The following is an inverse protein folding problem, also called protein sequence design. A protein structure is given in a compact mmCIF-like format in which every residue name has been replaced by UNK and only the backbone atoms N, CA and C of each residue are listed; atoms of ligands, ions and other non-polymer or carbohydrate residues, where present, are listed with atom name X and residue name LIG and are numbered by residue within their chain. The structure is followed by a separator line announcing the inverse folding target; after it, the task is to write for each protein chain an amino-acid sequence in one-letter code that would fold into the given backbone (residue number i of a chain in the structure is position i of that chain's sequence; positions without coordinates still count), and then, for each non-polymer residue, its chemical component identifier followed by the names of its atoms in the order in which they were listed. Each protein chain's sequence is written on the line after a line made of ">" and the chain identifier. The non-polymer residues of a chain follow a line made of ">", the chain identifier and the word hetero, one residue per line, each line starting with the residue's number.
data_IF_745360512807
#
_entry.id   IF_745360512807
#
_cell.length_a   1.000
_cell.length_b   1.000
_cell.length_c   1.000
_cell.angle_alpha   90.00
_cell.angle_beta   90.00
_cell.angle_gamma   90.00
#
_symmetry.space_group_name_H-M   'P 1'
#
loop_
_entity.id
_entity.type
_entity.pdbx_description
1 polymer ?
#
# COMPACT_ATOMS: atom_id res chain seq x y z
N UNK A 1 -5.52 7.26 7.01
CA UNK A 1 -6.66 8.51 6.98
C UNK A 1 -6.57 9.06 5.89
N UNK A 2 -7.14 9.88 4.81
CA UNK A 2 -6.83 10.81 4.12
C UNK A 2 -7.16 12.04 4.21
N UNK A 3 -6.26 12.63 3.97
CA UNK A 3 -6.23 14.70 3.78
C UNK A 3 -5.83 14.96 2.47
N UNK A 4 -6.61 16.17 1.99
CA UNK A 4 -6.31 16.81 0.51
C UNK A 4 -5.91 18.12 0.82
N UNK A 5 -4.75 19.20 0.83
CA UNK A 5 -4.57 20.66 0.81
C UNK A 5 -4.72 21.20 -0.59
N UNK A 6 -5.81 22.51 -0.71
CA UNK A 6 -6.08 22.89 -1.71
C UNK A 6 -4.82 23.92 -1.80
N UNK A 7 -4.25 23.42 -2.82
CA UNK A 7 -2.97 24.74 -2.37
C UNK A 7 -3.33 26.23 -2.91
N UNK A 8 -4.51 26.48 -3.43
CA UNK A 8 -4.86 27.86 -3.92
C UNK A 8 -5.14 28.66 -2.45
N UNK A 9 -5.97 27.67 -2.02
CA UNK A 9 -6.45 28.18 -0.39
C UNK A 9 -5.84 27.90 0.61
N UNK A 10 -4.57 27.08 0.61
CA UNK A 10 -3.64 26.05 1.54
C UNK A 10 -4.51 25.67 2.60
N UNK A 11 -5.68 25.08 2.52
CA UNK A 11 -6.52 25.01 3.84
C UNK A 11 -6.85 23.35 3.00
N UNK A 12 -6.61 22.60 4.34
CA UNK A 12 -6.64 20.84 4.48
C UNK A 12 -8.24 20.88 5.03
N UNK A 13 -8.50 19.67 4.11
CA UNK A 13 -9.68 19.07 4.07
C UNK A 13 -9.79 17.57 4.07
N UNK A 14 -10.67 16.81 4.81
CA UNK A 14 -10.88 15.10 4.95
C UNK A 14 -12.03 14.76 4.12
N UNK A 15 -11.61 14.63 2.67
CA UNK A 15 -12.62 14.20 2.11
C UNK A 15 -13.10 12.71 2.36
N UNK A 16 -14.53 12.89 2.29
CA UNK A 16 -15.35 11.80 2.54
C UNK A 16 -14.90 10.15 1.56
N UNK A 17 -14.77 9.21 1.63
CA UNK A 17 -14.13 8.31 0.59
C UNK A 17 -15.52 7.05 1.09
N UNK A 18 -15.51 6.32 -0.37
CA UNK A 18 -16.28 4.98 -0.30
C UNK A 18 -15.49 3.90 -0.85
N UNK A 19 -16.23 2.86 -0.30
CA UNK A 19 -15.60 1.82 -0.97
C UNK A 19 -15.14 0.60 -0.06
N UNK A 20 -13.82 -0.22 -0.71
CA UNK A 20 -13.13 -0.97 0.16
C UNK A 20 -12.07 -0.34 0.72
N UNK A 21 -11.99 0.70 1.86
CA UNK A 21 -10.92 1.58 2.21
C UNK A 21 -9.79 0.74 2.73
N UNK A 22 -8.13 0.93 2.47
CA UNK A 22 -7.52 0.04 2.81
C UNK A 22 -7.09 0.31 4.11
N UNK A 23 -6.18 -0.83 5.26
CA UNK A 23 -5.91 -1.01 6.17
C UNK A 23 -5.34 0.35 6.70
N UNK A 24 -5.01 0.78 7.85
CA UNK A 24 -3.83 1.60 8.24
C UNK A 24 -2.48 1.48 7.99
N UNK A 25 -1.71 2.14 7.79
CA UNK A 25 -0.55 1.57 7.15
C UNK A 25 0.69 2.91 7.46
N UNK A 26 1.94 2.58 7.52
CA UNK A 26 2.90 2.89 7.30
C UNK A 26 3.73 2.57 6.21
N UNK A 27 4.91 3.36 5.58
CA UNK A 27 5.90 3.47 4.44
C UNK A 27 5.16 2.63 3.52
N UNK A 28 3.96 3.03 2.52
CA UNK A 28 3.48 2.46 1.74
C UNK A 28 3.66 3.69 0.70
N UNK A 29 3.80 3.48 -0.64
CA UNK A 29 3.80 4.64 -1.66
C UNK A 29 2.40 4.65 -2.14
N UNK A 30 2.26 6.18 -2.46
CA UNK A 30 1.25 6.43 -3.01
C UNK A 30 1.86 7.40 -4.39
N UNK A 31 1.30 6.72 -5.47
CA UNK A 31 1.26 6.90 -6.94
C UNK A 31 0.69 7.21 -7.71
N UNK A 32 0.53 8.48 -8.40
CA UNK A 32 -0.73 9.12 -9.14
C UNK A 32 -0.97 9.15 -10.94
N UNK A 33 -1.27 7.81 -11.44
CA UNK A 33 -1.88 7.94 -12.70
C UNK A 33 -2.89 8.87 -13.15
N UNK A 34 -3.06 9.19 -14.36
CA UNK A 34 -4.06 9.88 -14.65
C UNK A 34 -5.07 10.24 -13.27
N UNK A 35 -6.67 10.35 -13.23
CA UNK A 35 -7.42 10.03 -11.95
C UNK A 35 -7.51 9.08 -10.92
N UNK A 36 -6.58 8.36 -10.77
CA UNK A 36 -5.94 7.37 -10.10
C UNK A 36 -4.79 7.35 -9.07
N UNK A 37 -4.79 7.39 -7.73
CA UNK A 37 -3.90 7.13 -6.86
C UNK A 37 -4.01 6.04 -6.43
N UNK A 38 -2.84 5.30 -7.03
CA UNK A 38 -2.53 3.75 -6.16
C UNK A 38 -1.37 3.45 -4.98
N UNK A 39 -2.29 2.52 -4.49
CA UNK A 39 -1.26 2.06 -3.26
C UNK A 39 -0.78 1.35 -2.94
N UNK A 40 0.54 0.77 -2.77
CA UNK A 40 1.09 -0.20 -2.81
C UNK A 40 1.90 -0.51 -1.14
N UNK A 41 1.93 -1.67 -0.88
CA UNK A 41 2.19 -2.48 0.30
C UNK A 41 2.64 -1.38 1.21
N UNK A 42 3.45 -1.56 2.40
CA UNK A 42 3.47 -0.61 3.91
C UNK A 42 3.37 -2.05 4.92
N UNK A 43 3.48 -1.68 5.88
CA UNK A 43 3.15 -2.23 7.42
C UNK A 43 1.95 -1.77 7.54
N UNK A 44 1.34 -3.28 7.73
CA UNK A 44 -0.22 -3.22 8.49
C UNK A 44 -0.34 -3.57 9.73
N UNK A 45 -1.32 -3.46 10.72
CA UNK A 45 -1.57 -4.42 11.97
C UNK A 45 -2.04 -5.45 11.25
N UNK A 46 -1.76 -6.27 12.20
CA UNK A 46 -1.75 -7.85 12.13
C UNK A 46 -2.82 -8.47 13.40
N UNK A 47 -3.85 -8.58 12.47
CA UNK A 47 -4.55 -9.61 13.25
C UNK A 47 -4.29 -11.13 13.45
N UNK A 48 -4.52 -11.13 14.83
CA UNK A 48 -4.11 -12.82 15.35
C UNK A 48 -5.42 -14.17 14.81
N UNK A 49 -6.30 -13.13 15.21
CA UNK A 49 -7.65 -13.58 15.76
C UNK A 49 -9.17 -12.12 15.51
N UNK A 50 -10.11 -11.81 14.59
CA UNK A 50 -10.61 -11.20 14.47
C UNK A 50 -11.34 -11.34 15.52
N UNK A 51 -11.93 -11.83 16.51
CA UNK A 51 -12.41 -12.22 17.78
C UNK A 51 -11.42 -11.74 18.85
N UNK A 52 -10.70 -11.18 19.25
CA UNK A 52 -9.28 -10.72 20.24
C UNK A 52 -8.94 -9.43 19.25
N UNK A 53 -8.94 -8.20 20.46
CA UNK A 53 -8.35 -6.97 19.94
C UNK A 53 -6.70 -7.66 19.86
N UNK A 54 -6.11 -6.54 18.25
CA UNK A 54 -4.54 -6.82 18.20
C UNK A 54 -4.48 -6.22 19.84
N UNK A 55 -2.95 -7.65 19.62
CA UNK A 55 -2.02 -7.26 20.75
C UNK A 55 -1.44 -6.00 20.21
N UNK A 56 -1.16 -4.79 20.72
CA UNK A 56 -0.68 -3.71 20.81
C UNK A 56 0.81 -4.14 20.21
N UNK A 57 0.82 -3.61 18.73
CA UNK A 57 1.91 -3.60 18.34
C UNK A 57 2.75 -4.73 17.23
N UNK A 58 1.42 -5.38 17.09
CA UNK A 58 1.94 -6.36 15.89
C UNK A 58 1.52 -6.16 14.51
N UNK A 59 2.61 -5.60 13.93
CA UNK A 59 2.75 -5.38 12.08
C UNK A 59 3.43 -6.08 11.42
N UNK A 60 2.85 -6.60 10.37
CA UNK A 60 3.47 -7.10 8.99
C UNK A 60 3.10 -6.77 7.88
N UNK A 61 4.00 -6.91 7.01
CA UNK A 61 4.11 -6.10 5.56
C UNK A 61 3.39 -6.72 4.87
N UNK A 62 2.55 -5.80 4.03
CA UNK A 62 1.27 -6.39 2.80
C UNK A 62 1.78 -6.24 1.56
N UNK A 63 1.46 -6.53 0.82
CA UNK A 63 1.73 -6.68 -0.82
C UNK A 63 0.19 -6.68 -0.93
N UNK A 64 -0.68 -5.59 -0.52
CA UNK A 64 -1.93 -4.95 -1.14
C UNK A 64 -1.68 -4.04 -1.70
N UNK A 65 -2.57 -4.12 -2.76
CA UNK A 65 -2.62 -3.09 -3.96
C UNK A 65 -4.00 -2.47 -4.07
N UNK A 66 -4.22 -1.42 -4.00
CA UNK A 66 -5.32 -0.46 -4.20
C UNK A 66 -5.49 0.56 -4.95
N UNK A 67 -6.64 1.43 -5.31
CA UNK A 67 -6.26 2.54 -6.03
C UNK A 67 -7.53 3.40 -5.47
N UNK A 68 -7.42 4.58 -5.42
CA UNK A 68 -8.75 5.38 -5.30
C UNK A 68 -8.59 6.54 -6.49
N UNK A 69 -10.03 6.41 -6.83
CA UNK A 69 -10.24 6.89 -7.72
C UNK A 69 -10.82 8.50 -7.67
N UNK A 70 -9.79 9.13 -8.55
CA UNK A 70 -9.86 10.67 -7.48
C UNK A 70 -11.54 11.48 -7.81
N UNK A 71 -11.78 11.32 -8.90
CA UNK A 71 -13.10 11.59 -9.37
C UNK A 71 -14.33 11.16 -8.77
N UNK A 72 -14.28 9.96 -8.18
CA UNK A 72 -15.48 9.61 -7.54
C UNK A 72 -15.23 9.29 -6.19
N UNK A 73 -14.21 9.73 -5.61
CA UNK A 73 -13.55 9.30 -4.00
C UNK A 73 -13.78 7.67 -3.64
N UNK A 74 -13.66 7.06 -4.36
CA UNK A 74 -14.29 5.27 -4.66
C UNK A 74 -12.74 4.62 -4.28
N UNK A 75 -12.65 3.64 -3.02
CA UNK A 75 -11.43 2.78 -3.21
C UNK A 75 -12.07 1.45 -3.82
N UNK A 76 -10.82 0.93 -4.78
CA UNK A 76 -10.86 -0.38 -5.22
C UNK A 76 -9.62 -1.04 -5.19
N UNK A 77 -9.83 -2.27 -4.38
CA UNK A 77 -9.08 -2.93 -4.25
C UNK A 77 -8.48 -4.25 -5.42
N UNK A 78 -7.56 -4.30 -5.67
CA UNK A 78 -6.93 -4.77 -6.85
C UNK A 78 -6.20 -6.26 -6.28
N UNK A 79 -5.33 -6.46 -4.91
CA UNK A 79 -4.69 -7.16 -4.37
C UNK A 79 -5.13 -7.41 -3.01
N UNK A 80 -5.75 -8.04 -2.01
CA UNK A 80 -6.06 -7.78 -0.67
C UNK A 80 -5.11 -8.52 -0.09
N UNK A 81 -5.24 -8.01 1.29
CA UNK A 81 -3.94 -8.42 2.27
C UNK A 81 -3.80 -10.32 2.64
N UNK A 82 -4.65 -10.78 2.29
CA UNK A 82 -5.12 -12.11 2.51
C UNK A 82 -4.82 -13.34 1.58
N UNK A 83 -4.24 -12.89 0.38
CA UNK A 83 -3.92 -13.55 -1.14
C UNK A 83 -2.16 -13.55 -0.99
N UNK A 84 -2.03 -14.95 -0.79
CA UNK A 84 -0.55 -15.44 -0.98
C UNK A 84 -0.69 -15.92 -2.14
N UNK A 85 0.52 -15.37 -3.25
CA UNK A 85 1.17 -15.59 -3.87
C UNK A 85 1.82 -16.24 -4.50
N UNK A 86 1.52 -17.55 -4.34
CA UNK A 86 1.73 -19.09 -4.30
C UNK A 86 2.81 -18.43 -5.81
N UNK A 87 2.88 -18.34 -6.58
CA UNK A 87 3.45 -18.34 -7.89
C UNK A 87 4.44 -17.34 -8.59
N UNK A 88 4.28 -16.18 -7.83
CA UNK A 88 5.49 -14.84 -7.45
C UNK A 88 5.35 -14.09 -8.70
N UNK A 89 3.49 -13.89 -9.20
CA UNK A 89 2.80 -12.99 -10.43
C UNK A 89 3.05 -11.64 -9.84
N UNK A 90 3.03 -11.64 -8.64
CA UNK A 90 3.05 -9.82 -8.44
C UNK A 90 4.33 -9.59 -7.31
N UNK A 91 4.58 -8.32 -7.31
CA UNK A 91 5.49 -8.02 -6.16
C UNK A 91 5.15 -8.58 -5.09
N UNK A 92 6.17 -9.50 -4.02
CA UNK A 92 6.35 -9.73 -2.58
C UNK A 92 5.60 -8.27 -2.25
N UNK A 93 5.31 -8.83 -0.84
CA UNK A 93 4.98 -7.56 0.90
C UNK A 93 6.05 -7.05 0.63
N UNK A 94 6.23 -5.74 0.64
CA UNK A 94 7.24 -4.92 1.05
C UNK A 94 6.80 -3.66 1.77
N UNK A 95 7.75 -2.93 2.65
CA UNK A 95 7.75 -1.60 3.10
C UNK A 95 9.19 -0.36 3.25
N UNK A 96 8.97 0.73 2.42
CA UNK A 96 9.46 1.66 2.67
C UNK A 96 10.22 1.49 1.27
N UNK A 97 9.68 0.66 0.00
CA UNK A 97 9.73 0.99 -0.96
C UNK A 97 9.44 2.31 -2.22
N UNK A 98 10.18 2.02 -3.12
CA UNK A 98 10.02 3.53 -4.03
C UNK A 98 9.29 3.09 -5.03
N UNK A 99 8.20 3.73 -5.49
CA UNK A 99 7.40 3.75 -6.69
C UNK A 99 7.49 4.90 -7.69
N UNK A 100 7.90 4.83 -8.64
CA UNK A 100 8.25 5.70 -10.04
C UNK A 100 7.11 5.76 -10.74
N UNK A 101 6.29 6.79 -11.66
CA UNK A 101 5.62 6.49 -12.91
C UNK A 101 6.27 6.85 -13.77
N UNK A 102 6.39 6.36 -15.19
CA UNK A 102 7.10 6.50 -16.57
C UNK A 102 5.87 6.06 -17.73
N UNK A 103 5.35 7.39 -18.35
CA UNK A 103 4.20 6.57 -19.03
C UNK A 103 3.43 6.81 -18.44
N UNK A 104 2.55 5.36 -19.06
CA UNK A 104 1.08 4.72 -18.18
C UNK A 104 2.15 3.58 -17.86
N UNK A 105 3.22 3.32 -16.74
CA UNK A 105 3.86 2.16 -16.42
C UNK A 105 3.81 2.96 -15.42
N UNK A 106 3.81 2.07 -13.61
CA UNK A 106 4.05 2.37 -12.68
C UNK A 106 5.36 1.19 -12.31
N UNK A 107 6.32 1.98 -11.64
CA UNK A 107 7.61 0.61 -11.43
C UNK A 107 7.42 0.46 -9.97
N UNK A 108 7.80 -0.34 -9.40
CA UNK A 108 8.00 -0.69 -7.91
C UNK A 108 9.74 -1.12 -8.07
N UNK A 109 10.32 -0.42 -7.11
CA UNK A 109 11.59 -1.08 -6.64
C UNK A 109 11.84 -0.91 -5.08
N UNK A 110 12.67 -2.04 -4.66
CA UNK A 110 13.67 -2.01 -3.66
C UNK A 110 12.03 -2.23 -2.60
N UNK A 111 12.96 -2.15 -1.14
CA UNK A 111 12.17 -2.04 0.41
C UNK A 111 12.46 -3.58 1.06
N UNK A 112 11.79 -3.73 2.05
CA UNK A 112 11.83 -4.37 3.24
C UNK A 112 11.19 -5.91 3.07
N UNK A 113 11.27 -6.55 2.73
CA UNK A 113 10.42 -7.88 3.13
C UNK A 113 10.27 -7.53 4.91
N UNK A 114 8.90 -8.29 4.65
CA UNK A 114 8.18 -7.78 6.46
C UNK A 114 8.53 -9.51 7.21
N UNK A 115 9.43 -10.17 6.46
CA UNK A 115 9.86 -11.52 7.07
C UNK A 115 9.94 -11.52 8.24
N UNK A 116 9.38 -12.15 9.17
CA UNK A 116 9.14 -12.22 10.61
C UNK A 116 10.06 -11.88 11.50
N UNK A 117 10.30 -10.93 12.34
CA UNK A 117 10.86 -10.71 13.67
C UNK A 117 12.21 -11.07 13.64
N UNK A 118 12.90 -11.56 12.51
CA UNK A 118 14.64 -11.45 13.03
C UNK A 118 15.28 -9.88 13.08
N UNK A 119 15.34 -9.73 14.32
CA UNK A 119 15.45 -8.04 14.19
C UNK A 119 17.51 -7.81 13.68
N UNK A 120 17.71 -8.80 13.28
CA UNK A 120 19.13 -9.28 12.99
C UNK A 120 19.05 -9.57 11.12
N UNK A 121 17.98 -9.59 10.43
CA UNK A 121 17.93 -10.11 8.89
C UNK A 121 16.81 -9.13 8.53
N UNK A 122 16.97 -7.88 8.09
CA UNK A 122 15.61 -7.44 7.63
C UNK A 122 16.44 -7.89 5.75
N UNK A 123 15.54 -8.58 4.94
CA UNK A 123 15.89 -8.92 3.55
C UNK A 123 15.55 -7.55 2.83
N UNK A 124 16.23 -6.80 2.09
CA UNK A 124 16.30 -5.98 0.78
C UNK A 124 15.83 -6.59 0.09
N UNK A 125 14.20 -6.33 -0.69
CA UNK A 125 13.98 -6.50 -1.77
C UNK A 125 15.13 -6.07 -3.24
N UNK A 126 15.26 -7.19 -4.08
CA UNK A 126 16.34 -6.68 -5.09
C UNK A 126 16.10 -6.71 -6.59
N UNK A 127 14.40 -6.63 -6.55
CA UNK A 127 13.68 -7.24 -7.45
C UNK A 127 13.14 -5.84 -7.91
N UNK A 128 13.12 -5.46 -9.54
CA UNK A 128 12.21 -4.07 -10.02
C UNK A 128 10.85 -5.30 -10.67
N UNK A 129 9.88 -4.64 -10.24
CA UNK A 129 8.14 -4.70 -11.29
C UNK A 129 8.05 -3.50 -11.79
N UNK A 130 7.01 -3.84 -12.75
CA UNK A 130 6.19 -2.82 -13.21
C UNK A 130 4.83 -2.96 -13.67
N UNK A 131 3.81 -2.37 -13.51
CA UNK A 131 2.26 -2.66 -14.17
C UNK A 131 2.10 -1.60 -15.06
N UNK A 132 1.41 -2.20 -16.48
CA UNK A 132 0.70 -1.27 -17.23
C UNK A 132 -0.45 -0.64 -16.69
N UNK A 133 -0.84 0.66 -16.57
CA UNK A 133 -2.18 1.16 -16.12
C UNK A 133 -3.04 1.42 -17.19
#
# INVERSE_FOLDING_TARGET
>A
DLWELDIETMTWSKPETKGTVPLPRSLHTASVIGNKMYIFGGWIPQSTDESLPAQDGEWKCTGSFSYLNLDTLEWINLIPDCQEDKNNVFPGPRAGHCTVIVGSRLYIWSGRDGYRKAWNNQVCCKDLWYLDT
#
